data_IF_348659908536
#
_entry.id   IF_348659908536
#
_cell.length_a   1.000
_cell.length_b   1.000
_cell.length_c   1.000
_cell.angle_alpha   90.00
_cell.angle_beta   90.00
_cell.angle_gamma   90.00
#
_symmetry.space_group_name_H-M   'P 1'
#
loop_
_entity.id
_entity.type
_entity.pdbx_description
1 polymer ?
#
# COMPACT_ATOMS: atom_id res chain seq x y z
N UNK A 1 20.06 -0.40 -10.24
CA UNK A 1 19.87 0.79 -9.29
C UNK A 1 19.23 1.34 -9.80
N UNK A 2 19.42 2.54 -10.80
CA UNK A 2 18.71 3.75 -10.94
C UNK A 2 17.02 3.83 -11.30
N UNK A 3 16.78 2.45 -11.53
CA UNK A 3 15.25 2.30 -11.96
C UNK A 3 15.00 2.13 -10.06
N UNK A 4 15.12 0.89 -9.88
CA UNK A 4 14.73 0.81 -8.26
C UNK A 4 14.64 2.14 -7.69
N UNK A 5 15.33 2.99 -7.34
CA UNK A 5 15.70 4.14 -6.60
C UNK A 5 14.22 5.12 -7.00
N UNK A 6 14.33 5.12 -8.67
CA UNK A 6 13.50 5.61 -8.94
C UNK A 6 12.14 5.30 -8.74
N UNK A 7 11.80 4.17 -8.69
CA UNK A 7 10.44 3.72 -8.50
C UNK A 7 9.72 3.92 -7.23
N UNK A 8 11.02 3.50 -6.13
CA UNK A 8 11.18 3.96 -4.76
C UNK A 8 10.89 5.55 -4.25
N UNK A 9 11.02 6.02 -4.71
CA UNK A 9 10.90 7.82 -4.79
C UNK A 9 9.36 8.11 -5.25
N UNK A 10 9.51 7.41 -6.39
CA UNK A 10 7.69 7.81 -7.11
C UNK A 10 6.65 6.82 -5.72
N UNK A 11 6.99 5.58 -5.48
CA UNK A 11 6.02 4.43 -4.21
C UNK A 11 6.35 5.81 -3.35
N UNK A 12 6.97 6.72 -2.81
CA UNK A 12 7.00 7.64 -1.26
C UNK A 12 6.28 8.91 -1.81
N UNK A 13 6.39 10.02 -2.97
CA UNK A 13 5.39 9.99 -3.25
C UNK A 13 4.07 9.93 -3.43
N UNK A 14 3.92 8.94 -4.08
CA UNK A 14 2.14 8.50 -4.18
C UNK A 14 2.29 8.43 -2.88
N UNK A 15 2.20 7.83 -1.91
CA UNK A 15 2.24 7.60 -0.42
C UNK A 15 2.33 8.68 0.22
N UNK A 16 2.48 10.09 -0.06
CA UNK A 16 2.17 11.64 0.65
C UNK A 16 1.42 11.87 -0.01
N UNK A 17 0.58 11.67 -1.30
CA UNK A 17 -0.45 12.23 -1.87
C UNK A 17 0.10 12.80 -3.20
N UNK A 18 1.46 13.18 -3.29
CA UNK A 18 2.11 13.75 -4.05
C UNK A 18 1.87 13.92 -5.09
N UNK A 19 1.87 14.70 -6.22
CA UNK A 19 2.07 13.93 -8.07
C UNK A 19 3.15 13.15 -7.81
N UNK A 20 3.06 12.04 -8.34
CA UNK A 20 3.50 10.66 -8.99
C UNK A 20 4.58 10.90 -10.12
N UNK A 21 5.20 10.16 -10.48
CA UNK A 21 5.73 9.55 -12.19
C UNK A 21 5.87 8.24 -12.24
N UNK A 22 5.45 6.73 -12.44
CA UNK A 22 6.19 5.76 -13.17
C UNK A 22 7.40 5.92 -13.99
N UNK A 23 8.39 5.88 -13.10
CA UNK A 23 9.53 5.47 -14.19
C UNK A 23 9.30 4.60 -15.16
N UNK A 24 9.71 5.17 -16.89
CA UNK A 24 9.59 4.62 -17.95
C UNK A 24 9.82 2.79 -17.78
N UNK A 25 9.14 1.58 -18.21
CA UNK A 25 9.40 0.78 -18.42
C UNK A 25 9.50 0.10 -16.43
N UNK A 26 9.07 0.26 -16.08
CA UNK A 26 8.92 0.14 -14.63
C UNK A 26 7.01 -0.35 -14.40
N UNK A 27 6.02 0.09 -15.79
CA UNK A 27 4.94 -0.21 -15.38
C UNK A 27 4.85 -1.86 -14.62
N UNK A 28 5.42 -2.76 -15.56
CA UNK A 28 4.91 -4.08 -14.90
C UNK A 28 5.00 -4.20 -13.38
N UNK A 29 6.18 -3.41 -12.90
CA UNK A 29 6.79 -3.92 -11.51
C UNK A 29 5.96 -2.82 -10.26
N UNK A 30 5.52 -1.88 -11.14
CA UNK A 30 4.37 -1.01 -10.19
C UNK A 30 2.96 -1.98 -10.16
N UNK A 31 2.34 -2.27 -11.18
CA UNK A 31 1.38 -3.36 -11.29
C UNK A 31 1.40 -4.25 -10.72
N UNK A 32 2.23 -5.14 -10.92
CA UNK A 32 2.77 -6.13 -10.36
C UNK A 32 2.80 -5.98 -8.42
N UNK A 33 3.53 -4.72 -8.51
CA UNK A 33 3.04 -4.53 -6.30
C UNK A 33 1.62 -4.05 -6.14
N UNK A 34 1.45 -3.34 -6.59
CA UNK A 34 -0.49 -2.38 -6.57
C UNK A 34 -1.33 -3.92 -6.60
N UNK A 35 -1.14 -4.75 -7.06
CA UNK A 35 -2.03 -5.72 -7.61
C UNK A 35 -1.38 -6.53 -6.50
N UNK A 36 -0.19 -6.97 -5.92
CA UNK A 36 0.19 -8.18 -4.51
C UNK A 36 -0.41 -7.22 -3.60
N UNK A 37 -0.24 -5.83 -3.18
CA UNK A 37 -0.65 -5.01 -2.30
C UNK A 37 -2.05 -5.18 -1.86
N UNK A 38 -3.13 -4.88 -2.90
CA UNK A 38 -4.42 -5.05 -2.70
C UNK A 38 -4.88 -6.58 -2.26
N UNK A 39 -3.98 -7.63 -2.81
CA UNK A 39 -4.35 -9.00 -2.33
C UNK A 39 -4.06 -9.53 -1.20
N UNK A 40 -2.98 -8.99 -0.75
CA UNK A 40 -2.70 -9.11 0.28
C UNK A 40 -3.29 -9.49 2.14
N UNK A 41 -2.16 -10.80 2.44
CA UNK A 41 -3.04 -10.80 3.67
C UNK A 41 -3.20 -9.71 4.59
N UNK A 42 -4.66 -9.74 5.33
CA UNK A 42 -4.57 -9.06 6.52
C UNK A 42 -4.87 -9.41 7.97
N UNK A 43 -3.64 -9.09 9.05
CA UNK A 43 -4.46 -10.19 10.82
C UNK A 43 -4.82 -9.11 11.40
N UNK A 44 -4.73 -9.39 12.67
CA UNK A 44 -5.27 -8.68 13.80
C UNK A 44 -4.18 -7.54 13.91
N UNK A 45 -3.03 -7.31 13.64
CA UNK A 45 -1.66 -6.53 14.14
C UNK A 45 -1.63 -5.27 12.54
N UNK A 46 -2.80 -5.65 11.58
CA UNK A 46 -2.20 -5.36 10.49
C UNK A 46 -2.55 -5.98 9.19
N UNK A 47 -1.96 -4.98 7.82
CA UNK A 47 -1.68 -6.19 6.77
C UNK A 47 -0.03 -6.57 6.82
N UNK A 48 -0.20 -8.08 6.43
CA UNK A 48 0.99 -8.26 6.57
C UNK A 48 1.99 -8.23 5.34
N UNK A 49 3.52 -8.52 4.89
CA UNK A 49 4.14 -8.02 4.63
C UNK A 49 4.29 -8.87 3.02
N UNK A 50 4.08 -8.66 1.86
CA UNK A 50 4.57 -9.64 0.52
C UNK A 50 5.62 -10.77 0.65
N UNK A 51 4.56 -11.87 0.61
CA UNK A 51 5.61 -13.09 0.84
C UNK A 51 6.33 -13.69 -0.66
N UNK A 52 7.65 -14.07 -0.57
CA UNK A 52 7.98 -14.81 -1.84
C UNK A 52 6.99 -15.95 -2.59
N UNK A 53 6.00 -17.01 -2.03
CA UNK A 53 5.06 -17.03 -2.65
C UNK A 53 3.93 -16.73 -2.99
N UNK A 54 3.05 -15.39 -2.81
CA UNK A 54 2.81 -14.65 -3.30
C UNK A 54 3.08 -13.71 -4.26
N UNK A 55 4.28 -13.34 -4.81
CA UNK A 55 5.28 -13.14 -5.92
C UNK A 55 5.10 -14.25 -6.66
N UNK A 56 5.62 -15.54 -6.17
CA UNK A 56 5.74 -16.51 -7.58
C UNK A 56 4.30 -16.65 -8.18
N UNK A 57 3.46 -17.30 -7.07
CA UNK A 57 2.09 -17.19 -7.46
C UNK A 57 1.08 -16.21 -8.55
N UNK A 58 1.55 -15.39 -8.21
CA UNK A 58 1.42 -13.63 -9.11
C UNK A 58 1.44 -13.62 -10.43
N UNK A 59 3.21 -13.99 -10.50
CA UNK A 59 3.57 -14.41 -11.16
C UNK A 59 3.51 -15.12 -12.90
N UNK A 60 3.11 -16.40 -12.06
CA UNK A 60 2.97 -17.57 -12.57
C UNK A 60 1.06 -16.89 -13.08
N UNK A 61 0.70 -16.17 -12.35
CA UNK A 61 -1.00 -16.48 -12.76
C UNK A 61 -1.13 -15.23 -13.87
N UNK A 62 -0.40 -14.20 -13.87
CA UNK A 62 -0.54 -13.47 -14.57
C UNK A 62 0.73 -13.73 -16.13
N UNK A 63 1.43 -14.43 -15.77
CA UNK A 63 2.35 -14.84 -17.59
C UNK A 63 3.80 -14.26 -17.55
N UNK A 64 3.82 -13.39 -16.74
CA UNK A 64 5.02 -12.12 -15.88
C UNK A 64 6.01 -12.95 -15.70
N UNK A 65 7.26 -13.66 -16.41
CA UNK A 65 8.44 -13.89 -15.61
C UNK A 65 8.97 -12.76 -14.82
N UNK A 66 9.07 -12.63 -13.74
CA UNK A 66 9.97 -12.12 -13.06
C UNK A 66 11.27 -12.64 -12.54
N UNK A 67 12.53 -11.54 -13.02
CA UNK A 67 13.85 -11.87 -12.60
C UNK A 67 14.13 -11.91 -10.89
N UNK A 68 15.15 -12.35 -10.78
CA UNK A 68 15.37 -12.13 -9.32
C UNK A 68 15.65 -10.39 -8.61
N UNK A 69 15.69 -9.68 -9.63
CA UNK A 69 15.93 -8.35 -9.68
C UNK A 69 14.98 -7.61 -9.10
N UNK A 70 13.87 -7.81 -10.00
CA UNK A 70 12.57 -7.66 -10.13
C UNK A 70 11.74 -7.57 -8.84
N UNK A 71 12.20 -9.06 -8.37
CA UNK A 71 11.09 -9.44 -6.91
C UNK A 71 11.90 -8.42 -5.45
N UNK A 72 13.35 -8.58 -5.98
CA UNK A 72 14.22 -7.61 -4.77
C UNK A 72 13.21 -6.31 -5.10
N UNK A 73 13.04 -5.65 -6.41
CA UNK A 73 12.23 -4.52 -6.11
C UNK A 73 11.08 -4.32 -5.16
N UNK A 74 10.28 -5.64 -5.71
CA UNK A 74 8.84 -5.51 -5.32
C UNK A 74 9.04 -5.61 -3.62
N UNK A 75 9.93 -6.04 -3.40
CA UNK A 75 10.24 -6.07 -1.80
C UNK A 75 10.71 -5.23 -1.13
N UNK A 76 11.30 -4.52 -1.98
CA UNK A 76 11.88 -3.24 -1.47
C UNK A 76 11.11 -2.27 -1.29
N UNK A 77 9.65 -2.08 -2.65
CA UNK A 77 8.86 -1.29 -2.55
C UNK A 77 7.43 -2.06 -1.37
N UNK A 78 7.46 -3.09 -0.92
CA UNK A 78 6.34 -3.25 0.41
C UNK A 78 7.27 -3.09 1.55
N UNK A 79 8.59 -3.00 1.24
CA UNK A 79 9.45 -2.69 2.87
C UNK A 79 8.59 -1.11 3.22
N UNK A 80 9.03 -0.16 2.26
CA UNK A 80 8.62 1.05 2.37
C UNK A 80 7.08 1.51 2.42
N UNK A 81 6.35 0.67 1.59
CA UNK A 81 4.71 0.53 1.87
C UNK A 81 4.80 -0.01 3.52
N UNK A 82 5.49 -0.39 4.26
CA UNK A 82 4.97 -0.76 4.91
C UNK A 82 5.23 -0.24 6.44
N UNK A 83 6.56 -0.05 5.93
CA UNK A 83 6.60 1.61 7.01
C UNK A 83 5.74 3.13 7.29
N UNK A 84 5.10 2.97 6.15
CA UNK A 84 4.15 3.85 5.79
C UNK A 84 3.17 3.44 6.45
N UNK A 85 2.15 2.45 6.64
CA UNK A 85 1.41 1.77 6.86
C UNK A 85 1.69 1.72 8.31
N UNK A 86 2.12 0.99 9.09
CA UNK A 86 2.72 1.48 10.75
C UNK A 86 2.95 2.82 11.30
N UNK A 87 3.40 3.75 10.51
CA UNK A 87 3.84 4.79 11.17
C UNK A 87 2.63 5.62 11.45
N UNK A 88 0.85 5.42 11.14
CA UNK A 88 -0.01 6.07 11.63
C UNK A 88 -0.56 5.63 12.98
N UNK A 89 -0.23 4.05 13.54
CA UNK A 89 -0.13 2.57 14.16
C UNK A 89 0.48 3.01 15.03
N UNK A 90 1.69 3.93 15.18
CA UNK A 90 2.63 3.74 15.84
C UNK A 90 2.24 4.66 17.45
N UNK A 91 0.86 4.97 17.24
CA UNK A 91 0.68 5.90 18.70
C UNK A 91 0.80 4.88 20.04
N UNK A 92 1.31 5.60 20.60
CA UNK A 92 1.49 4.70 21.83
C UNK A 92 0.72 3.93 22.61
N UNK A 93 1.34 2.76 23.34
CA UNK A 93 0.33 1.87 23.92
C UNK A 93 -0.38 2.43 24.82
N UNK A 94 -1.75 2.67 24.80
CA UNK A 94 -1.98 3.47 26.10
C UNK A 94 -2.76 4.88 25.33
N UNK A 95 -2.83 5.26 24.19
CA UNK A 95 -3.59 6.22 24.05
C UNK A 95 -4.73 5.59 23.01
N UNK A 96 -6.33 6.10 23.34
CA UNK A 96 -7.24 5.94 23.10
C UNK A 96 -6.60 6.43 21.59
N UNK A 97 -6.68 6.15 20.53
CA UNK A 97 -6.87 6.49 19.50
C UNK A 97 -8.29 6.81 19.01
N UNK A 98 -8.79 8.50 18.98
CA UNK A 98 -9.86 8.51 19.22
C UNK A 98 -10.12 8.02 17.48
N UNK A 99 -11.61 7.88 17.21
CA UNK A 99 -11.87 6.97 15.83
C UNK A 99 -11.71 8.31 14.47
N UNK A 100 -11.45 8.08 13.74
CA UNK A 100 -11.15 9.27 12.57
C UNK A 100 -12.69 10.17 12.24
N UNK A 101 -12.93 11.02 13.46
CA UNK A 101 -13.65 11.99 13.65
C UNK A 101 -14.07 12.72 12.01
N UNK A 102 -15.44 12.45 11.66
CA UNK A 102 -15.71 12.90 10.14
C UNK A 102 -15.48 14.67 10.79
N UNK A 103 -15.54 14.97 9.70
CA UNK A 103 -15.21 16.96 9.73
C UNK A 103 -16.40 17.48 9.49
N UNK A 104 -17.90 16.89 8.75
CA UNK A 104 -19.16 16.74 8.87
C UNK A 104 -20.00 16.99 10.25
N UNK A 105 -20.65 18.03 10.12
CA UNK A 105 -21.28 18.37 11.34
C UNK A 105 -22.74 17.28 11.01
N UNK A 106 -22.86 16.71 12.10
CA UNK A 106 -24.27 16.03 11.77
C UNK A 106 -25.45 17.19 12.07
N UNK A 107 -25.92 17.33 10.74
CA UNK A 107 -27.28 17.74 10.48
C UNK A 107 -28.66 16.65 10.45
N UNK A 108 -29.88 17.48 11.15
CA UNK A 108 -31.11 17.10 11.61
C UNK A 108 -32.14 16.54 10.09
N UNK A 109 -31.44 16.57 9.21
CA UNK A 109 -31.75 16.00 7.58
C UNK A 109 -30.50 15.16 7.34
N UNK A 110 -29.66 15.01 7.55
CA UNK A 110 -28.57 13.57 7.67
C UNK A 110 -29.01 12.53 8.43
N UNK A 111 -29.71 13.22 9.90
CA UNK A 111 -30.32 12.31 11.02
C UNK A 111 -31.67 11.51 10.43
N UNK A 112 -32.70 12.30 10.02
CA UNK A 112 -33.67 12.24 9.26
C UNK A 112 -33.80 11.06 7.86
N UNK A 113 -32.70 11.11 7.64
CA UNK A 113 -32.77 10.12 6.33
C UNK A 113 -32.12 8.79 6.59
N UNK A 114 -31.42 8.88 8.08
CA UNK A 114 -31.10 7.42 8.49
C UNK A 114 -31.92 6.69 9.30
N UNK A 115 -33.44 7.28 9.87
CA UNK A 115 -34.24 6.87 10.21
C UNK A 115 -35.26 6.85 9.70
N UNK A 116 -35.20 7.34 8.91
CA UNK A 116 -36.91 6.94 7.89
C UNK A 116 -37.15 6.09 6.71
#
# INVERSE_FOLDING_TARGET
MKLEVALLQSLEDCLKGDPYNVPLGADILWSAFANLSCSRSVGAHGPNPISFPEIESWARMMRVPLAPHHVKIIIQMDSLWMKHAYRDRSAPEGAKTLPLRSEHKLTPAMFDLAIG
#
